data_IF_977007441086
#
_entry.id   IF_977007441086
#
_cell.length_a   1.000
_cell.length_b   1.000
_cell.length_c   1.000
_cell.angle_alpha   90.00
_cell.angle_beta   90.00
_cell.angle_gamma   90.00
#
_symmetry.space_group_name_H-M   'P 1'
#
loop_
_entity.id
_entity.type
_entity.pdbx_description
1 polymer ?
#
# COMPACT_ATOMS: atom_id res chain seq x y z
N UNK A 1 12.62 6.63 -0.22
CA UNK A 1 12.07 6.57 -1.41
C UNK A 1 10.70 6.65 -0.90
N UNK A 2 10.02 7.75 -2.32
CA UNK A 2 8.31 7.93 -2.21
C UNK A 2 8.31 6.72 -3.04
N UNK A 3 6.90 6.12 -2.56
CA UNK A 3 6.50 5.10 -3.70
C UNK A 3 4.83 4.95 -3.65
N UNK A 4 4.34 5.40 -4.74
CA UNK A 4 2.75 5.40 -4.65
C UNK A 4 2.31 4.26 -4.36
N UNK A 5 0.74 4.53 -3.45
CA UNK A 5 -0.30 4.25 -2.46
C UNK A 5 -1.24 3.92 -3.48
N UNK A 6 -1.80 2.93 -3.43
CA UNK A 6 -3.40 3.30 -3.61
C UNK A 6 -4.18 2.67 -2.42
N UNK A 7 -5.14 3.94 -2.74
CA UNK A 7 -6.21 3.14 -1.28
C UNK A 7 -7.61 2.84 -2.17
N UNK A 8 -8.13 1.74 -1.88
CA UNK A 8 -9.54 1.42 -2.32
C UNK A 8 -10.48 1.36 -1.05
N UNK A 9 -11.43 1.67 -1.44
CA UNK A 9 -12.68 1.75 -0.28
C UNK A 9 -13.27 0.43 -0.73
N UNK A 10 -13.20 -0.26 0.93
CA UNK A 10 -13.88 -1.94 0.73
C UNK A 10 -15.28 -1.31 1.66
N UNK A 11 -16.25 -1.53 1.00
CA UNK A 11 -17.19 -1.91 1.98
C UNK A 11 -17.23 -3.30 2.68
N UNK A 12 -18.11 -3.25 4.06
CA UNK A 12 -18.03 -4.92 4.42
C UNK A 12 -19.14 -6.10 3.93
N UNK A 13 -18.87 -6.08 2.94
CA UNK A 13 -19.07 -7.20 1.52
C UNK A 13 -18.20 -8.41 1.69
N UNK A 14 -18.41 -9.51 1.60
CA UNK A 14 -17.59 -10.77 1.92
C UNK A 14 -17.46 -11.01 0.54
N UNK A 15 -16.00 -11.06 0.11
CA UNK A 15 -15.74 -11.20 -1.51
C UNK A 15 -15.08 -10.01 -2.31
N UNK A 16 -15.29 -8.72 -1.53
CA UNK A 16 -14.68 -7.64 -2.25
C UNK A 16 -12.96 -7.74 -2.38
N UNK A 17 -12.60 -7.93 -1.91
CA UNK A 17 -11.02 -8.03 -1.77
C UNK A 17 -10.87 -9.29 -2.73
N UNK A 18 -11.03 -9.95 -3.00
CA UNK A 18 -11.26 -10.95 -4.33
C UNK A 18 -11.38 -10.43 -5.78
N UNK A 19 -12.15 -10.01 -5.62
CA UNK A 19 -12.80 -9.00 -7.01
C UNK A 19 -11.44 -7.71 -7.09
N UNK A 20 -11.18 -7.28 -6.36
CA UNK A 20 -10.21 -6.34 -6.38
C UNK A 20 -9.11 -7.05 -7.12
N UNK A 21 -8.50 -8.21 -5.95
CA UNK A 21 -7.65 -9.29 -6.07
C UNK A 21 -7.51 -9.59 -7.92
N UNK A 22 -8.32 -10.15 -8.30
CA UNK A 22 -8.80 -11.15 -9.60
C UNK A 22 -8.79 -9.90 -10.40
N UNK A 23 -9.29 -8.58 -10.41
CA UNK A 23 -9.03 -7.45 -11.47
C UNK A 23 -7.84 -6.92 -11.61
N UNK A 24 -7.14 -6.95 -10.66
CA UNK A 24 -5.86 -6.47 -10.54
C UNK A 24 -4.89 -7.56 -11.49
N UNK A 25 -4.89 -9.35 -11.33
CA UNK A 25 -4.53 -10.03 -11.80
C UNK A 25 -5.04 -10.28 -13.28
N UNK A 26 -6.13 -10.29 -13.71
CA UNK A 26 -6.64 -10.24 -14.78
C UNK A 26 -5.82 -8.89 -15.91
N UNK A 27 -5.54 -7.78 -15.40
CA UNK A 27 -4.66 -6.74 -15.72
C UNK A 27 -3.17 -7.11 -16.05
N UNK A 28 -2.89 -8.38 -15.28
CA UNK A 28 -1.51 -8.75 -14.90
C UNK A 28 -0.71 -7.59 -14.43
N UNK A 29 -1.35 -6.84 -12.97
CA UNK A 29 -0.70 -5.96 -12.20
C UNK A 29 -0.26 -6.61 -11.11
N UNK A 30 0.39 -6.61 -10.66
CA UNK A 30 1.12 -7.43 -9.56
C UNK A 30 1.77 -6.80 -8.12
N UNK A 31 1.28 -7.26 -7.07
CA UNK A 31 0.74 -6.22 -6.07
C UNK A 31 2.71 -7.02 -5.41
N UNK A 32 2.94 -5.65 -4.78
CA UNK A 32 3.74 -6.21 -4.25
C UNK A 32 3.67 -6.24 -2.38
N UNK A 33 2.71 -5.03 -2.35
CA UNK A 33 2.74 -5.37 -0.59
C UNK A 33 1.15 -4.50 -0.54
N UNK A 34 0.37 -5.26 0.49
CA UNK A 34 -0.97 -4.55 0.81
C UNK A 34 -1.24 -4.56 2.64
N UNK A 35 -2.26 -3.53 2.60
CA UNK A 35 -2.68 -3.56 4.09
C UNK A 35 -4.03 -3.20 4.10
N UNK A 36 -5.02 -4.12 5.28
CA UNK A 36 -6.83 -3.62 5.32
C UNK A 36 -6.34 -2.90 6.41
N UNK A 37 -6.67 -1.96 6.44
CA UNK A 37 -7.42 -0.79 7.39
C UNK A 37 -8.79 -1.31 8.01
N UNK A 38 -9.73 -1.77 8.79
CA UNK A 38 -11.09 -2.21 8.78
C UNK A 38 -11.65 -1.65 9.87
N UNK A 39 -13.09 -1.17 10.18
CA UNK A 39 -14.01 -0.79 11.19
C UNK A 39 -15.15 -1.67 10.59
N UNK A 40 -16.11 -1.44 12.09
CA UNK A 40 -17.01 -2.20 11.59
C UNK A 40 -18.15 -2.54 10.23
N UNK A 41 -17.63 -1.03 9.37
CA UNK A 41 -19.00 -0.48 8.63
C UNK A 41 -18.35 -0.69 7.17
N UNK A 42 -16.82 -0.31 7.28
CA UNK A 42 -15.55 -0.26 6.28
C UNK A 42 -14.89 -0.24 6.41
N UNK A 43 -14.02 -0.63 5.48
CA UNK A 43 -12.64 -1.57 5.30
C UNK A 43 -11.89 -0.11 4.31
N UNK A 44 -10.61 0.08 4.13
CA UNK A 44 -9.45 0.55 2.98
C UNK A 44 -8.42 -0.53 3.03
N UNK A 45 -8.85 -0.90 1.65
CA UNK A 45 -7.57 -1.60 1.32
C UNK A 45 -6.26 -0.47 0.74
N UNK A 46 -4.94 -0.74 1.02
CA UNK A 46 -4.24 -0.08 0.86
C UNK A 46 -3.02 -1.23 0.26
N UNK A 47 -2.65 -0.63 -1.15
CA UNK A 47 -1.92 -1.39 -2.18
C UNK A 47 -0.68 -0.96 -2.75
N UNK A 48 0.51 -1.40 -2.57
CA UNK A 48 1.67 -1.14 -3.48
C UNK A 48 1.92 -2.04 -4.55
N UNK A 49 1.62 -1.74 -5.78
CA UNK A 49 1.33 -1.76 -6.80
C UNK A 49 2.90 -1.94 -7.87
N UNK A 50 3.05 -2.63 -8.86
CA UNK A 50 4.13 -1.92 -10.11
C UNK A 50 3.67 -1.55 -10.87
N UNK A 51 2.28 -1.52 -11.30
CA UNK A 51 1.51 -0.23 -12.43
C UNK A 51 0.85 0.49 -11.73
N UNK A 52 1.05 1.64 -11.21
CA UNK A 52 0.07 2.43 -10.51
C UNK A 52 -1.23 2.64 -11.38
N UNK A 53 -1.21 3.44 -12.56
CA UNK A 53 -1.75 4.19 -13.30
C UNK A 53 -2.69 3.15 -13.85
N UNK A 54 -2.24 1.89 -14.02
CA UNK A 54 -3.44 1.02 -14.88
C UNK A 54 -4.10 0.30 -13.98
N UNK A 55 -3.39 0.17 -12.47
CA UNK A 55 -4.39 -0.44 -11.50
C UNK A 55 -5.75 0.94 -10.87
N UNK A 56 -5.37 1.97 -10.74
CA UNK A 56 -6.51 3.32 -10.76
C UNK A 56 -7.35 3.17 -11.60
N UNK A 57 -6.96 3.07 -12.97
CA UNK A 57 -8.08 2.42 -14.14
C UNK A 57 -8.53 1.43 -13.91
N UNK A 58 -8.18 0.14 -13.90
CA UNK A 58 -8.69 -0.85 -13.98
C UNK A 58 -9.92 -1.03 -12.85
N UNK A 59 -9.42 -0.55 -11.35
CA UNK A 59 -10.03 -0.44 -10.62
C UNK A 59 -11.39 0.31 -10.62
N UNK A 60 -11.36 1.62 -10.83
CA UNK A 60 -12.25 3.03 -11.39
C UNK A 60 -13.20 2.01 -12.65
N UNK A 61 -12.72 1.71 -13.34
CA UNK A 61 -13.50 1.18 -14.62
C UNK A 61 -14.49 0.39 -14.37
N UNK A 62 -14.04 -0.80 -12.59
CA UNK A 62 -15.05 -1.68 -12.04
C UNK A 62 -15.88 -0.81 -10.70
N UNK A 63 -15.51 0.41 -10.94
CA UNK A 63 -16.94 0.71 -9.63
C UNK A 63 -16.31 0.37 -8.56
N UNK A 64 -14.72 0.59 -8.54
CA UNK A 64 -14.45 1.11 -6.84
C UNK A 64 -13.90 2.51 -7.13
N UNK A 65 -13.79 3.13 -5.69
CA UNK A 65 -13.74 4.21 -5.19
C UNK A 65 -11.68 4.16 -5.07
N UNK A 66 -11.13 5.12 -5.86
CA UNK A 66 -9.79 4.72 -5.63
C UNK A 66 -8.92 6.58 -5.71
N UNK A 67 -8.51 6.44 -4.41
CA UNK A 67 -7.72 7.54 -4.40
C UNK A 67 -5.85 6.76 -4.19
N UNK A 68 -5.00 7.89 -4.56
CA UNK A 68 -3.39 7.14 -4.76
C UNK A 68 -2.73 8.67 -3.64
N UNK A 69 -1.84 8.13 -3.05
CA UNK A 69 -1.28 8.97 -1.85
C UNK A 69 0.42 8.60 -2.01
N UNK A 70 1.42 9.01 -2.07
CA UNK A 70 2.41 9.22 -1.39
C UNK A 70 3.09 8.83 -0.53
N UNK A 71 3.77 7.73 -0.15
CA UNK A 71 4.05 6.94 1.15
C UNK A 71 6.01 6.90 0.82
N UNK A 72 6.12 6.95 2.24
CA UNK A 72 7.74 6.31 2.36
C UNK A 72 8.45 5.27 2.16
N UNK A 73 8.77 4.27 1.94
CA UNK A 73 9.05 3.31 1.74
C UNK A 73 10.53 3.07 2.57
N UNK A 74 10.78 2.34 3.63
CA UNK A 74 12.07 2.17 4.51
C UNK A 74 12.32 0.86 5.06
N UNK A 75 13.63 0.70 4.14
CA UNK A 75 14.01 -0.89 4.30
C UNK A 75 14.74 -0.70 5.87
N UNK A 76 14.73 -2.06 6.60
CA UNK A 76 14.42 -2.37 8.21
C UNK A 76 14.91 -3.81 8.56
N UNK A 77 15.90 -3.75 9.13
CA UNK A 77 16.78 -4.74 9.32
C UNK A 77 15.29 -6.16 10.18
N UNK A 78 15.63 -6.72 9.78
CA UNK A 78 14.85 -8.00 10.39
C UNK A 78 15.11 -8.44 12.19
N UNK A 79 14.92 -7.68 12.63
CA UNK A 79 15.69 -7.94 14.18
C UNK A 79 14.70 -7.02 15.16
N UNK A 80 13.95 -7.66 15.98
CA UNK A 80 13.53 -6.78 17.52
C UNK A 80 14.25 -5.25 17.19
N UNK A 81 13.20 -4.24 17.68
CA UNK A 81 14.28 -2.79 17.31
C UNK A 81 14.25 -2.45 16.48
N UNK A 82 14.32 -3.22 15.16
CA UNK A 82 14.87 -2.59 13.99
C UNK A 82 14.35 -1.36 13.55
N UNK A 83 12.81 -1.89 13.34
CA UNK A 83 12.20 -0.35 13.41
C UNK A 83 11.95 0.74 14.03
N UNK A 84 12.40 0.44 15.36
CA UNK A 84 12.66 1.46 16.50
C UNK A 84 14.13 2.58 16.26
N UNK A 85 14.89 1.55 15.55
CA UNK A 85 16.01 2.45 15.80
C UNK A 85 16.14 3.49 14.33
N UNK A 86 15.23 3.15 13.01
CA UNK A 86 14.91 3.63 11.85
C UNK A 86 14.16 5.16 12.11
N UNK A 87 12.98 4.81 13.22
CA UNK A 87 12.10 5.94 13.32
C UNK A 87 12.99 6.79 14.57
N UNK A 88 13.86 6.48 15.30
CA UNK A 88 14.74 7.50 15.98
C UNK A 88 15.42 8.56 15.40
N UNK A 89 16.02 8.29 14.02
CA UNK A 89 17.05 8.24 13.47
C UNK A 89 16.27 9.78 12.34
N UNK A 90 15.34 9.14 11.92
CA UNK A 90 14.16 9.62 10.94
C UNK A 90 13.04 11.12 11.17
N UNK A 91 12.42 10.94 12.65
CA UNK A 91 11.37 11.87 13.02
C UNK A 91 11.93 13.32 13.43
N UNK A 92 13.37 13.51 12.99
CA UNK A 92 13.89 14.97 12.36
C UNK A 92 13.36 15.75 11.47
N UNK A 93 12.81 15.39 10.63
CA UNK A 93 12.05 15.95 8.96
C UNK A 93 11.08 16.03 8.66
N UNK A 94 10.51 17.03 8.33
CA UNK A 94 8.85 17.62 8.34
C UNK A 94 8.10 16.73 7.40
N UNK A 95 9.12 16.24 6.23
CA UNK A 95 8.27 15.08 5.34
C UNK A 95 7.83 13.89 6.01
N UNK A 96 7.88 13.81 7.51
CA UNK A 96 7.50 12.29 8.12
C UNK A 96 5.91 12.67 8.32
N UNK A 97 5.62 13.70 8.84
CA UNK A 97 4.41 14.18 9.69
C UNK A 97 3.35 13.91 8.85
N UNK A 98 3.19 13.80 7.58
CA UNK A 98 2.35 13.17 6.53
C UNK A 98 2.38 11.64 6.18
N UNK A 99 3.41 11.34 6.29
CA UNK A 99 4.09 9.82 5.60
C UNK A 99 3.01 9.08 6.51
N UNK A 100 1.76 8.45 5.67
CA UNK A 100 1.38 6.90 6.02
C UNK A 100 2.83 6.01 5.33
N UNK A 101 3.27 5.39 6.47
CA UNK A 101 4.56 4.51 6.46
C UNK A 101 3.72 2.81 6.43
N UNK A 102 3.69 2.06 5.19
CA UNK A 102 3.71 0.89 5.08
C UNK A 102 4.53 0.08 5.96
N UNK A 103 4.36 -0.25 7.11
CA UNK A 103 5.17 -1.51 7.51
C UNK A 103 5.50 -2.75 7.08
N UNK A 104 6.04 -3.01 6.11
CA UNK A 104 6.64 -4.34 5.76
C UNK A 104 7.67 -4.64 5.90
N UNK A 105 8.18 -5.86 6.71
CA UNK A 105 9.67 -6.37 6.71
C UNK A 105 10.07 -7.02 5.27
N UNK A 106 10.65 -6.09 4.58
CA UNK A 106 11.15 -6.33 3.10
C UNK A 106 12.43 -6.77 2.87
N UNK A 107 12.88 -7.75 2.81
CA UNK A 107 14.06 -8.02 1.49
C UNK A 107 14.40 -7.86 0.33
N UNK A 108 13.04 -7.61 0.07
CA UNK A 108 13.05 -7.24 -1.46
C UNK A 108 12.35 -6.37 -2.20
N UNK A 109 12.92 -5.11 -1.31
CA UNK A 109 12.39 -3.41 -2.83
C UNK A 109 13.35 -3.42 -3.74
N UNK A 110 14.26 -3.83 -4.06
CA UNK A 110 15.66 -3.59 -5.07
C UNK A 110 14.60 -3.33 -6.73
N UNK A 111 13.46 -4.19 -6.68
CA UNK A 111 12.43 -4.44 -7.88
C UNK A 111 12.01 -3.01 -8.45
N UNK A 112 11.96 -2.12 -7.60
CA UNK A 112 11.31 -1.11 -7.38
C UNK A 112 11.67 0.71 -8.10
N UNK A 113 12.87 0.27 -9.11
CA UNK A 113 13.43 1.35 -10.05
C UNK A 113 12.01 1.29 -11.42
#
# INVERSE_FOLDING_TARGET
MLVEQIAVFLENKSGRLAEITRILADNSINIRALSVADTADFGILRLIVDRVEDAEKALKENGFTVGKTHVVAVEVQDRSGGLSEVLKWKMRSESFRKASIPFFPVKRFADCK
#
